data_IF_841952734796
#
_entry.id   IF_841952734796
#
_cell.length_a   1.000
_cell.length_b   1.000
_cell.length_c   1.000
_cell.angle_alpha   90.00
_cell.angle_beta   90.00
_cell.angle_gamma   90.00
#
_symmetry.space_group_name_H-M   'P 1'
#
loop_
_entity.id
_entity.type
_entity.pdbx_description
1 polymer ?
#
# COMPACT_ATOMS: atom_id res chain seq x y z
N UNK A 1 11.25 -15.22 -1.06
CA UNK A 1 10.44 -14.54 -0.04
C UNK A 1 8.95 -15.41 -0.28
N UNK A 2 8.46 -15.86 0.34
CA UNK A 2 7.23 -16.75 0.26
C UNK A 2 5.93 -16.02 0.25
N UNK A 3 5.61 -15.43 1.05
CA UNK A 3 4.46 -14.08 0.80
C UNK A 3 4.52 -12.90 0.08
N UNK A 4 5.60 -12.87 -0.59
CA UNK A 4 5.71 -11.40 -1.56
C UNK A 4 4.89 -9.84 -1.06
N UNK A 5 5.09 -9.78 0.26
CA UNK A 5 4.33 -8.61 0.65
C UNK A 5 4.92 -7.46 0.81
N UNK A 6 5.28 -6.32 0.02
CA UNK A 6 6.21 -5.25 0.44
C UNK A 6 4.84 -4.06 1.24
N UNK A 7 5.30 -3.47 2.46
CA UNK A 7 4.73 -2.70 3.41
C UNK A 7 5.87 -1.48 2.92
N UNK A 8 5.00 -0.08 2.40
CA UNK A 8 5.70 0.62 2.74
C UNK A 8 4.69 1.48 3.94
N UNK A 9 5.63 2.66 4.50
CA UNK A 9 5.10 3.74 4.91
C UNK A 9 5.25 4.94 5.10
N UNK A 10 4.47 5.70 4.24
CA UNK A 10 4.15 6.76 3.31
C UNK A 10 4.16 8.05 4.11
N UNK A 11 4.76 8.99 4.39
CA UNK A 11 4.11 10.53 5.02
C UNK A 11 3.27 11.16 4.40
N UNK A 12 2.88 11.83 5.07
CA UNK A 12 1.19 12.28 4.69
C UNK A 12 1.16 13.32 3.80
N UNK A 13 2.39 14.22 3.74
CA UNK A 13 2.43 15.43 3.20
C UNK A 13 2.25 15.09 1.81
N UNK A 14 3.94 14.00 1.93
CA UNK A 14 4.86 13.87 0.28
C UNK A 14 4.04 13.09 -0.72
N UNK A 15 2.92 11.79 -0.22
CA UNK A 15 2.69 10.94 -0.80
C UNK A 15 0.90 11.25 -0.64
N UNK A 16 0.10 12.66 -0.10
CA UNK A 16 -0.47 13.42 -1.06
C UNK A 16 -1.98 12.41 -0.28
N UNK A 17 -1.74 12.43 1.16
CA UNK A 17 -2.82 11.77 2.25
C UNK A 17 -3.89 13.25 2.51
N UNK A 18 -4.84 13.08 1.90
CA UNK A 18 -6.43 14.01 2.22
C UNK A 18 -5.68 14.99 0.95
N UNK A 19 -5.36 14.53 -0.04
CA UNK A 19 -4.89 15.88 -0.86
C UNK A 19 -5.88 16.72 -1.34
N UNK A 20 -7.24 16.91 -1.62
CA UNK A 20 -7.91 17.65 -2.34
C UNK A 20 -8.11 18.56 -1.37
N UNK A 21 -8.40 18.12 0.27
CA UNK A 21 -8.37 19.75 1.02
C UNK A 21 -7.20 20.03 1.46
N UNK A 22 -5.76 19.32 1.65
CA UNK A 22 -4.58 20.05 1.96
C UNK A 22 -4.08 20.15 0.84
N UNK A 23 -4.38 20.50 -0.59
CA UNK A 23 -3.92 21.50 -2.02
C UNK A 23 -4.95 22.75 -1.80
N UNK A 24 -5.83 22.78 -1.35
CA UNK A 24 -6.53 24.29 -1.37
C UNK A 24 -5.58 24.62 0.01
N UNK A 25 -5.35 24.36 1.06
CA UNK A 25 -4.67 24.99 1.96
C UNK A 25 -3.34 25.32 2.03
N UNK A 26 -2.40 24.84 0.68
CA UNK A 26 -0.73 25.56 0.42
C UNK A 26 -1.10 27.18 0.30
N UNK A 27 -0.76 27.84 0.99
CA UNK A 27 -0.42 29.16 0.88
C UNK A 27 0.92 30.13 0.41
N UNK A 28 2.02 29.03 -0.16
CA UNK A 28 3.50 29.68 -0.55
C UNK A 28 3.77 28.64 -1.28
N UNK A 29 4.45 29.10 -2.66
CA UNK A 29 5.00 28.28 -3.14
C UNK A 29 4.12 27.11 -3.97
N UNK A 30 2.77 27.19 -3.82
CA UNK A 30 1.72 26.40 -4.64
C UNK A 30 1.97 25.67 -5.93
N UNK A 31 2.25 26.05 -7.03
CA UNK A 31 2.60 25.38 -8.39
C UNK A 31 3.51 24.36 -7.91
N UNK A 32 4.57 24.99 -7.05
CA UNK A 32 5.65 24.08 -7.14
C UNK A 32 5.38 22.57 -6.33
N UNK A 33 4.62 22.85 -4.88
CA UNK A 33 4.46 22.00 -3.93
C UNK A 33 3.05 20.93 -4.83
N UNK A 34 2.32 21.03 -5.34
CA UNK A 34 1.05 20.76 -6.38
C UNK A 34 1.71 19.55 -7.27
N UNK A 35 2.77 20.44 -7.75
CA UNK A 35 3.32 19.29 -8.77
C UNK A 35 4.17 18.20 -8.06
N UNK A 36 4.74 18.72 -7.30
CA UNK A 36 5.41 17.85 -6.12
C UNK A 36 4.70 16.35 -6.06
N UNK A 37 3.44 17.24 -4.96
CA UNK A 37 3.39 15.93 -4.31
C UNK A 37 2.28 15.24 -5.79
N UNK A 38 1.44 15.90 -6.92
CA UNK A 38 0.85 15.16 -8.08
C UNK A 38 1.90 14.01 -8.45
N UNK A 39 3.09 14.11 -8.89
CA UNK A 39 4.17 13.56 -9.36
C UNK A 39 4.32 12.11 -8.09
N UNK A 40 4.28 12.66 -7.21
CA UNK A 40 4.55 11.66 -6.00
C UNK A 40 4.02 10.71 -6.06
N UNK A 41 2.38 10.65 -6.40
CA UNK A 41 0.83 9.92 -6.24
C UNK A 41 1.60 9.39 -7.60
N UNK A 42 1.54 10.02 -8.63
CA UNK A 42 1.31 9.04 -10.01
C UNK A 42 2.43 8.00 -9.88
N UNK A 43 3.91 8.22 -9.16
CA UNK A 43 4.85 7.11 -9.16
C UNK A 43 4.45 6.23 -7.87
N UNK A 44 3.59 6.41 -6.91
CA UNK A 44 3.11 5.58 -5.99
C UNK A 44 2.86 4.02 -6.99
N UNK A 45 1.67 5.43 -7.32
CA UNK A 45 0.53 4.74 -8.54
C UNK A 45 0.94 3.58 -9.28
N UNK A 46 2.37 4.12 -10.14
CA UNK A 46 2.67 3.01 -11.64
C UNK A 46 3.53 2.04 -10.34
N UNK A 47 4.37 2.33 -9.31
CA UNK A 47 4.71 1.34 -8.85
C UNK A 47 4.04 0.29 -7.79
N UNK A 48 3.52 0.57 -7.90
CA UNK A 48 1.94 -0.57 -7.00
C UNK A 48 1.60 -1.66 -7.97
N UNK A 49 1.54 -0.75 -9.40
CA UNK A 49 0.96 -1.74 -10.32
C UNK A 49 2.00 -2.42 -11.17
N UNK A 50 3.40 -1.76 -11.41
CA UNK A 50 4.59 -2.77 -11.05
C UNK A 50 4.73 -4.52 -10.77
N UNK A 51 4.89 -3.87 -8.89
CA UNK A 51 4.87 -4.91 -7.58
C UNK A 51 3.47 -5.58 -8.35
N UNK A 52 2.47 -5.76 -8.08
CA UNK A 52 1.17 -6.33 -8.64
C UNK A 52 1.54 -7.23 -9.53
N UNK A 53 2.20 -6.87 -10.74
CA UNK A 53 2.11 -7.46 -11.98
C UNK A 53 3.57 -8.52 -12.13
N UNK A 54 4.12 -7.98 -10.76
CA UNK A 54 5.02 -9.04 -10.45
C UNK A 54 5.10 -10.12 -9.54
N UNK A 55 3.80 -10.10 -8.95
CA UNK A 55 2.52 -10.87 -7.97
C UNK A 55 3.45 -10.68 -6.42
N UNK A 56 3.45 -9.50 -6.46
CA UNK A 56 3.76 -9.02 -5.29
C UNK A 56 2.34 -8.27 -4.45
N UNK A 57 2.40 -8.11 -3.10
CA UNK A 57 1.32 -7.14 -3.06
C UNK A 57 1.42 -6.46 -1.77
N UNK A 58 1.44 -4.76 -2.38
CA UNK A 58 1.65 -3.77 -1.72
C UNK A 58 0.97 -3.38 -0.91
N UNK A 59 1.08 -3.16 0.17
CA UNK A 59 0.23 -2.80 1.33
C UNK A 59 1.29 -1.25 2.18
N UNK A 60 0.05 -0.13 2.07
CA UNK A 60 0.63 1.64 2.21
C UNK A 60 -0.05 1.72 3.82
N UNK A 61 0.85 2.34 4.48
CA UNK A 61 0.43 2.87 6.02
C UNK A 61 0.95 4.16 5.94
N UNK A 62 -0.10 4.73 6.61
CA UNK A 62 0.76 6.44 7.15
C UNK A 62 1.69 6.45 8.28
N UNK A 63 2.46 7.47 7.94
CA UNK A 63 3.49 6.91 8.78
C UNK A 63 2.82 7.45 10.55
N UNK A 64 2.25 8.64 10.73
CA UNK A 64 1.59 8.65 11.83
C UNK A 64 0.21 7.52 12.51
N UNK A 65 0.01 6.84 11.42
CA UNK A 65 -1.23 5.66 11.65
C UNK A 65 0.14 4.69 12.21
N UNK A 66 0.87 4.62 12.02
CA UNK A 66 1.95 3.41 12.14
C UNK A 66 2.38 3.85 13.39
N UNK A 67 2.60 4.86 14.14
CA UNK A 67 2.88 5.93 15.43
C UNK A 67 2.13 5.34 15.96
N UNK A 68 0.95 6.07 15.57
CA UNK A 68 -0.44 6.01 16.95
C UNK A 68 -1.05 4.35 17.53
N UNK A 69 -0.74 3.34 16.18
CA UNK A 69 -1.59 2.30 16.43
C UNK A 69 -0.91 1.21 15.68
N UNK A 70 0.12 0.99 16.07
CA UNK A 70 1.55 -0.14 15.70
C UNK A 70 0.74 -1.61 15.42
N UNK A 71 -0.11 -1.99 16.51
CA UNK A 71 -0.71 -2.99 16.61
C UNK A 71 -1.91 -3.49 15.49
N UNK A 72 -2.19 -2.40 14.94
CA UNK A 72 -3.86 -2.62 13.86
C UNK A 72 -2.60 -2.89 12.44
N UNK A 73 -1.73 -1.69 12.42
CA UNK A 73 -1.24 -2.05 10.95
C UNK A 73 -0.15 -3.44 11.52
N UNK A 74 0.27 -3.92 12.29
CA UNK A 74 0.44 -5.66 11.77
C UNK A 74 -0.73 -6.83 12.06
N UNK A 75 -1.82 -6.09 12.21
CA UNK A 75 -2.55 -7.40 12.44
C UNK A 75 -3.10 -7.31 10.58
N UNK A 76 -3.29 -5.92 10.07
CA UNK A 76 -3.53 -5.77 8.93
C UNK A 76 -2.45 -7.04 7.97
N UNK A 77 -1.40 -6.73 8.11
CA UNK A 77 -0.50 -7.08 7.64
C UNK A 77 -0.75 -9.27 8.07
N UNK A 78 -1.00 -9.38 8.89
CA UNK A 78 -1.61 -11.00 9.14
C UNK A 78 -3.00 -11.11 8.38
N UNK A 79 -3.74 -10.32 8.52
CA UNK A 79 -4.88 -11.01 7.73
C UNK A 79 -4.53 -11.11 6.08
N UNK A 80 -3.53 -10.27 5.78
CA UNK A 80 -3.29 -10.28 4.29
C UNK A 80 -2.37 -11.96 4.05
N UNK A 81 -1.27 -12.00 4.76
CA UNK A 81 -0.46 -13.47 4.85
C UNK A 81 -1.95 -14.63 4.74
N UNK A 82 -2.75 -14.65 6.22
CA UNK A 82 -3.71 -15.40 6.54
C UNK A 82 -4.23 -15.78 4.91
N UNK A 83 -4.64 -14.98 4.58
CA UNK A 83 -5.45 -14.92 3.34
C UNK A 83 -5.02 -15.40 1.93
N UNK A 84 -3.30 -15.36 1.71
CA UNK A 84 -2.50 -16.17 1.19
C UNK A 84 -2.40 -17.83 1.15
N UNK A 85 -2.57 -18.19 2.86
CA UNK A 85 -2.31 -19.18 3.18
C UNK A 85 -3.78 -19.86 2.70
N UNK A 86 -4.78 -19.23 2.91
CA UNK A 86 -6.29 -20.10 2.75
C UNK A 86 -6.38 -20.19 1.10
N UNK A 87 -5.96 -19.33 0.64
CA UNK A 87 -6.24 -19.62 -0.74
C UNK A 87 -5.34 -20.72 -1.74
N UNK A 88 -4.00 -20.75 -1.09
CA UNK A 88 -2.66 -21.55 -1.15
C UNK A 88 -3.20 -22.79 -1.19
N UNK A 89 -4.00 -23.16 0.05
CA UNK A 89 -4.61 -24.43 0.46
C UNK A 89 -5.94 -24.80 -0.77
N UNK A 90 -7.14 -23.98 -0.55
CA UNK A 90 -8.11 -24.03 -1.73
C UNK A 90 -7.43 -24.35 -2.54
N UNK A 91 -6.24 -23.81 -3.67
CA UNK A 91 -5.43 -24.42 -5.00
C UNK A 91 -5.47 -25.63 -4.58
N UNK A 92 -4.80 -26.20 -3.44
CA UNK A 92 -4.11 -27.61 -3.31
C UNK A 92 -5.55 -28.41 -3.42
N UNK A 93 -6.38 -27.95 -2.66
CA UNK A 93 -7.07 -29.14 -2.92
C UNK A 93 -8.18 -29.31 -4.02
N UNK A 94 -7.90 -28.35 -4.54
CA UNK A 94 -8.97 -28.50 -6.33
C UNK A 94 -7.83 -29.03 -7.06
N UNK A 95 -6.42 -29.38 -6.73
CA UNK A 95 -5.51 -30.07 -7.69
C UNK A 95 -5.99 -31.50 -7.23
N UNK A 96 -5.83 -32.11 -5.84
CA UNK A 96 -6.16 -32.92 -5.46
C UNK A 96 -7.51 -33.76 -6.30
N UNK A 97 -8.39 -33.05 -6.20
CA UNK A 97 -9.55 -33.16 -6.45
C UNK A 97 -9.43 -33.70 -8.24
N UNK A 98 -8.65 -33.42 -8.77
CA UNK A 98 -8.52 -33.48 -9.77
C UNK A 98 -8.07 -35.32 -10.57
N UNK A 99 -7.15 -35.05 -9.35
CA UNK A 99 -6.95 -36.43 -9.36
C UNK A 99 -7.59 -37.79 -9.79
#
# INVERSE_FOLDING_TARGET
LKHRIAVFIDGEFWHGKDWENRKMRLKSNREYWIEKIEENMARDLRDDQLLMQAGWVPIHFWEKEVIKDLSTCVATIEEVILAQLIDSADAQEAIDYEE
#
